data_IF_699383540058
#
_entry.id   IF_699383540058
#
_cell.length_a   1.000
_cell.length_b   1.000
_cell.length_c   1.000
_cell.angle_alpha   90.00
_cell.angle_beta   90.00
_cell.angle_gamma   90.00
#
_symmetry.space_group_name_H-M   'P 1'
#
loop_
_entity.id
_entity.type
_entity.pdbx_description
1 polymer ?
#
# COMPACT_ATOMS: atom_id res chain seq x y z
N UNK A 1 -45.12 -23.99 22.46
CA UNK A 1 -43.46 -24.08 22.28
C UNK A 1 -42.54 -23.31 21.46
N UNK A 2 -42.22 -22.53 21.15
CA UNK A 2 -40.78 -21.70 20.02
C UNK A 2 -39.56 -22.37 20.55
N UNK A 3 -39.38 -23.30 19.65
CA UNK A 3 -37.84 -23.92 19.81
C UNK A 3 -36.82 -22.63 20.48
N UNK A 4 -35.95 -22.63 21.12
CA UNK A 4 -35.41 -21.83 21.19
C UNK A 4 -34.02 -22.84 20.18
N UNK A 5 -33.80 -21.75 19.08
CA UNK A 5 -32.60 -21.97 18.26
C UNK A 5 -31.63 -21.70 19.18
N UNK A 6 -30.76 -22.73 19.38
CA UNK A 6 -29.34 -22.58 19.67
C UNK A 6 -28.54 -21.82 18.96
N UNK A 7 -28.24 -20.70 18.97
CA UNK A 7 -27.31 -20.18 18.13
C UNK A 7 -26.06 -20.60 18.10
N UNK A 8 -25.74 -21.57 17.29
CA UNK A 8 -24.63 -21.75 16.75
C UNK A 8 -23.10 -20.80 17.36
N UNK A 9 -22.70 -21.22 17.67
CA UNK A 9 -21.23 -20.10 18.16
C UNK A 9 -20.43 -19.83 16.54
N UNK A 10 -19.67 -18.96 16.55
CA UNK A 10 -19.57 -18.71 15.39
C UNK A 10 -17.94 -19.99 14.70
N UNK A 11 -17.99 -19.66 13.31
CA UNK A 11 -17.53 -20.56 12.59
C UNK A 11 -15.85 -21.03 12.79
N UNK A 12 -15.21 -22.46 12.77
CA UNK A 12 -13.68 -21.68 13.29
C UNK A 12 -12.73 -20.62 12.52
N UNK A 13 -13.47 -20.42 11.36
CA UNK A 13 -12.92 -19.44 10.32
C UNK A 13 -13.03 -18.10 10.52
N UNK A 14 -14.48 -17.84 11.28
CA UNK A 14 -15.01 -16.37 12.14
C UNK A 14 -13.72 -16.04 13.74
N UNK A 15 -13.93 -17.08 14.69
CA UNK A 15 -12.52 -17.18 15.52
C UNK A 15 -11.48 -17.09 15.04
N UNK A 16 -10.81 -17.78 14.27
CA UNK A 16 -9.48 -16.90 13.34
C UNK A 16 -9.02 -15.60 13.01
N UNK A 17 -10.39 -15.18 12.05
CA UNK A 17 -10.42 -13.89 12.04
C UNK A 17 -10.38 -12.88 13.29
N UNK A 18 -11.49 -13.41 14.45
CA UNK A 18 -11.40 -12.68 15.47
C UNK A 18 -10.24 -12.26 16.28
N UNK A 19 -9.31 -13.88 16.35
CA UNK A 19 -8.06 -13.36 16.88
C UNK A 19 -7.54 -12.63 16.54
N UNK A 20 -7.02 -12.97 14.67
CA UNK A 20 -6.56 -12.20 14.24
C UNK A 20 -6.40 -10.30 14.40
N UNK A 21 -7.93 -10.07 14.52
CA UNK A 21 -8.48 -9.02 14.72
C UNK A 21 -7.67 -7.89 16.14
N UNK A 22 -7.60 -8.90 17.22
CA UNK A 22 -7.39 -8.92 18.50
C UNK A 22 -6.18 -8.69 18.75
N UNK A 23 -4.97 -9.74 17.69
CA UNK A 23 -3.58 -9.24 17.81
C UNK A 23 -3.21 -8.05 17.30
N UNK A 24 -4.07 -7.63 16.38
CA UNK A 24 -3.57 -6.22 15.44
C UNK A 24 -4.14 -5.09 16.35
N UNK A 25 -4.69 -5.26 17.12
CA UNK A 25 -5.58 -4.33 18.42
C UNK A 25 -6.74 -3.42 17.83
N UNK A 26 -7.19 -3.97 16.68
CA UNK A 26 -8.14 -3.20 15.86
C UNK A 26 -9.50 -3.35 17.16
N UNK A 27 -10.49 -2.24 16.82
CA UNK A 27 -11.36 -2.08 17.46
C UNK A 27 -12.20 -3.07 17.61
N UNK A 28 -13.12 -3.41 18.67
CA UNK A 28 -13.88 -4.71 18.56
C UNK A 28 -15.62 -3.88 18.36
N UNK A 29 -15.65 -2.54 18.53
CA UNK A 29 -16.57 -1.89 18.31
C UNK A 29 -16.70 -0.34 17.81
N UNK A 30 -18.09 -0.04 17.69
CA UNK A 30 -17.99 1.27 17.43
C UNK A 30 -17.52 1.54 16.24
N UNK A 31 -16.93 1.08 15.12
CA UNK A 31 -16.18 1.56 13.73
C UNK A 31 -17.50 1.28 12.47
N UNK A 32 -17.10 2.32 11.67
CA UNK A 32 -17.96 1.96 10.67
C UNK A 32 -16.55 1.62 10.02
N UNK A 33 -16.82 0.33 8.96
CA UNK A 33 -16.13 0.26 8.27
C UNK A 33 -16.68 -0.17 6.86
N UNK A 34 -15.84 0.15 5.65
CA UNK A 34 -16.53 -0.87 4.29
C UNK A 34 -15.37 -1.97 4.40
N UNK A 35 -16.21 -3.15 3.52
CA UNK A 35 -15.37 -4.24 2.72
C UNK A 35 -15.55 -4.21 1.61
N UNK A 36 -14.52 -4.47 1.40
CA UNK A 36 -14.37 -4.25 -0.33
C UNK A 36 -14.37 -5.70 -0.79
N UNK A 37 -15.78 -6.07 -1.58
CA UNK A 37 -16.07 -7.20 -2.23
C UNK A 37 -16.32 -7.14 -3.39
N UNK A 38 -15.73 -8.67 -3.98
CA UNK A 38 -16.11 -8.97 -5.35
C UNK A 38 -16.50 -10.31 -5.43
N UNK A 39 -16.98 -10.37 -6.21
CA UNK A 39 -17.87 -11.90 -6.89
C UNK A 39 -16.96 -13.23 -6.16
N UNK A 40 -15.83 -13.12 -5.78
CA UNK A 40 -14.82 -14.44 -5.62
C UNK A 40 -14.60 -14.74 -4.33
N UNK A 41 -14.66 -16.10 -4.08
CA UNK A 41 -14.22 -16.45 -2.56
C UNK A 41 -13.50 -15.71 -1.35
N UNK A 42 -12.57 -15.29 -1.15
CA UNK A 42 -12.01 -14.58 -0.49
C UNK A 42 -12.82 -13.70 -0.24
N UNK A 43 -13.36 -12.43 -0.97
CA UNK A 43 -14.11 -11.49 -0.44
C UNK A 43 -15.58 -11.50 0.49
N UNK A 44 -15.93 -12.43 -0.25
CA UNK A 44 -17.23 -12.89 0.52
C UNK A 44 -17.23 -13.79 1.72
N UNK A 45 -15.63 -14.77 1.91
CA UNK A 45 -15.84 -15.14 3.37
C UNK A 45 -15.52 -14.49 4.33
N UNK A 46 -14.84 -13.26 3.68
CA UNK A 46 -14.59 -11.89 4.73
C UNK A 46 -15.79 -11.41 5.52
N UNK A 47 -16.75 -11.04 4.19
CA UNK A 47 -17.64 -10.66 4.39
C UNK A 47 -18.78 -11.28 5.99
N UNK A 48 -19.23 -12.89 5.58
CA UNK A 48 -19.69 -13.72 5.89
C UNK A 48 -19.10 -14.09 7.33
N UNK A 49 -18.19 -13.87 7.87
CA UNK A 49 -17.36 -13.77 8.89
C UNK A 49 -17.42 -12.70 9.80
N UNK A 50 -17.30 -11.68 9.51
CA UNK A 50 -17.50 -10.53 10.15
C UNK A 50 -19.14 -11.10 10.13
N UNK A 51 -20.20 -11.01 9.86
CA UNK A 51 -21.59 -10.95 9.99
C UNK A 51 -21.52 -12.09 11.10
N UNK A 52 -21.04 -13.40 11.14
CA UNK A 52 -20.98 -14.24 12.31
C UNK A 52 -20.36 -13.93 13.69
N UNK A 53 -19.16 -12.83 13.63
CA UNK A 53 -18.90 -12.34 14.51
C UNK A 53 -19.33 -11.52 15.35
N UNK A 54 -20.37 -10.19 14.12
CA UNK A 54 -21.34 -9.26 14.67
C UNK A 54 -22.60 -10.06 15.86
N UNK A 55 -23.06 -11.32 14.74
CA UNK A 55 -24.13 -12.10 15.05
C UNK A 55 -23.84 -12.59 16.53
N UNK A 56 -22.87 -13.06 16.96
CA UNK A 56 -22.49 -13.71 17.90
C UNK A 56 -22.31 -12.70 19.30
N UNK A 57 -22.18 -11.32 19.10
CA UNK A 57 -21.89 -10.43 20.27
C UNK A 57 -20.03 -10.10 20.01
N UNK A 58 -19.32 -11.12 19.78
CA UNK A 58 -17.84 -10.61 19.61
C UNK A 58 -17.69 -9.47 19.13
N UNK A 59 -17.94 -9.15 18.18
CA UNK A 59 -17.81 -7.73 17.05
C UNK A 59 -19.21 -6.92 17.08
N UNK A 60 -18.83 -5.52 16.66
CA UNK A 60 -20.06 -4.22 17.23
C UNK A 60 -19.83 -3.53 16.79
N UNK A 61 -19.45 -4.15 15.13
CA UNK A 61 -18.96 -2.87 14.05
C UNK A 61 -19.64 -2.66 12.80
N UNK A 62 -20.03 -1.45 12.15
CA UNK A 62 -21.10 -1.13 11.40
C UNK A 62 -20.67 -1.70 9.54
N UNK A 63 -21.05 -2.40 9.18
CA UNK A 63 -20.19 -2.46 7.53
C UNK A 63 -20.92 -2.41 6.16
N UNK A 64 -20.26 -1.51 5.57
CA UNK A 64 -21.20 -0.98 4.00
C UNK A 64 -20.13 -2.36 3.75
N UNK A 65 -20.78 -3.10 2.75
CA UNK A 65 -19.95 -3.37 1.01
C UNK A 65 -19.91 -2.29 0.34
N UNK A 66 -18.68 -2.42 -0.14
CA UNK A 66 -18.28 -1.98 -1.34
C UNK A 66 -17.82 -2.52 -3.03
N UNK A 67 -18.26 -2.56 -4.00
CA UNK A 67 -18.03 -3.21 -5.14
C UNK A 67 -17.72 -2.32 -5.98
N UNK A 68 -16.71 -2.66 -6.68
CA UNK A 68 -16.22 -1.01 -8.07
C UNK A 68 -16.22 -2.27 -9.16
N UNK A 69 -17.26 -1.75 -10.89
CA UNK A 69 -17.00 -2.64 -11.91
C UNK A 69 -16.37 -1.63 -12.40
N UNK A 70 -15.34 -2.65 -12.58
CA UNK A 70 -14.14 -1.86 -13.69
C UNK A 70 -13.93 -1.67 -15.24
N UNK A 71 -15.77 -1.83 -15.87
CA UNK A 71 -15.88 -1.72 -17.11
C UNK A 71 -14.87 -2.56 -18.41
N UNK A 72 -14.27 -3.79 -17.86
CA UNK A 72 -13.47 -4.60 -18.79
C UNK A 72 -14.29 -5.56 -19.52
N UNK A 73 -15.49 -6.05 -18.67
CA UNK A 73 -16.09 -7.19 -19.07
C UNK A 73 -17.50 -6.79 -19.88
N UNK A 74 -17.87 -5.60 -19.74
CA UNK A 74 -19.57 -5.02 -20.61
C UNK A 74 -20.49 -5.37 -19.69
N UNK A 75 -21.45 -6.65 -20.28
CA UNK A 75 -22.89 -6.98 -19.66
C UNK A 75 -22.24 -8.21 -18.49
N UNK A 76 -20.73 -8.78 -18.55
CA UNK A 76 -20.04 -9.42 -17.40
C UNK A 76 -20.27 -8.94 -15.91
N UNK A 77 -19.57 -7.62 -16.24
CA UNK A 77 -19.32 -6.78 -15.22
C UNK A 77 -20.75 -6.19 -14.52
N UNK A 78 -21.51 -5.65 -14.93
CA UNK A 78 -22.77 -5.61 -14.29
C UNK A 78 -23.71 -6.69 -13.67
N UNK A 79 -23.17 -8.05 -14.05
CA UNK A 79 -23.90 -9.13 -13.26
C UNK A 79 -23.28 -9.15 -12.30
N UNK A 80 -21.86 -9.46 -12.14
CA UNK A 80 -21.06 -9.17 -10.74
C UNK A 80 -21.29 -8.32 -9.85
N UNK A 81 -21.60 -6.97 -10.53
CA UNK A 81 -21.93 -6.01 -9.42
C UNK A 81 -23.59 -6.42 -9.12
N UNK A 82 -24.81 -7.13 -9.82
CA UNK A 82 -25.58 -7.27 -9.37
C UNK A 82 -25.68 -8.47 -8.52
N UNK A 83 -24.87 -9.43 -8.60
CA UNK A 83 -24.39 -10.42 -7.62
C UNK A 83 -23.84 -10.19 -6.67
N UNK A 84 -23.00 -9.32 -6.17
CA UNK A 84 -22.69 -9.20 -4.90
C UNK A 84 -23.36 -8.09 -4.34
N UNK A 85 -24.34 -7.08 -4.85
CA UNK A 85 -25.37 -6.27 -3.96
C UNK A 85 -26.76 -7.62 -3.28
N UNK A 86 -27.09 -8.76 -4.27
CA UNK A 86 -27.83 -9.44 -3.94
C UNK A 86 -27.04 -10.18 -3.10
N UNK A 87 -26.47 -10.93 -2.31
CA UNK A 87 -25.44 -11.54 -1.35
C UNK A 87 -25.24 -10.03 -0.38
N UNK A 88 -25.10 -9.60 -0.33
CA UNK A 88 -25.12 -7.78 0.92
C UNK A 88 -26.11 -7.97 0.88
N UNK A 89 -27.46 -8.24 0.81
CA UNK A 89 -28.49 -7.85 0.50
C UNK A 89 -29.02 -9.31 1.70
N UNK A 90 -28.79 -10.21 0.79
CA UNK A 90 -29.04 -11.46 1.35
C UNK A 90 -28.64 -11.45 3.53
N UNK A 91 -27.87 -10.90 3.26
CA UNK A 91 -26.62 -11.28 4.48
C UNK A 91 -27.20 -9.43 5.38
N UNK A 92 -27.97 -8.69 4.76
CA UNK A 92 -28.15 -7.35 5.74
C UNK A 92 -27.77 -5.99 6.30
N UNK A 93 -26.24 -6.80 4.31
CA UNK A 93 -25.60 -5.36 4.66
C UNK A 93 -26.06 -4.00 3.43
N UNK A 94 -25.93 -3.13 3.60
CA UNK A 94 -26.05 -2.00 2.49
C UNK A 94 -24.45 -2.03 1.71
N UNK A 95 -24.44 -1.91 0.43
CA UNK A 95 -24.03 -1.73 -0.61
C UNK A 95 -23.46 -1.30 -1.36
N UNK A 96 -22.21 -0.30 -1.59
CA UNK A 96 -22.11 1.03 -2.95
C UNK A 96 -21.54 0.23 -3.87
N UNK A 97 -21.95 0.42 -4.96
CA UNK A 97 -21.93 -0.01 -6.30
C UNK A 97 -21.33 1.10 -7.28
N UNK A 98 -19.85 1.03 -7.28
CA UNK A 98 -19.07 1.76 -8.63
C UNK A 98 -19.14 1.67 -9.84
N UNK A 99 -18.98 2.23 -10.60
CA UNK A 99 -18.04 1.75 -12.08
C UNK A 99 -16.87 2.87 -12.48
N UNK A 100 -16.12 1.87 -13.24
CA UNK A 100 -15.28 2.96 -13.65
C UNK A 100 -14.31 2.52 -15.01
N UNK A 101 -14.39 2.90 -16.04
CA UNK A 101 -13.68 2.78 -17.39
C UNK A 101 -12.18 2.78 -17.27
N UNK A 102 -11.96 1.95 -16.69
CA UNK A 102 -10.68 1.32 -16.50
C UNK A 102 -9.53 1.16 -17.72
N UNK A 103 -9.92 1.00 -18.86
CA UNK A 103 -9.17 1.38 -20.40
C UNK A 103 -8.61 2.77 -20.50
N UNK A 104 -9.93 3.41 -20.57
CA UNK A 104 -9.60 4.49 -21.30
C UNK A 104 -8.84 5.50 -20.34
N UNK A 105 -9.10 5.02 -18.65
CA UNK A 105 -8.25 5.58 -17.60
C UNK A 105 -6.75 5.04 -17.62
N UNK A 106 -6.36 3.95 -18.19
CA UNK A 106 -5.54 3.20 -18.87
C UNK A 106 -4.20 4.12 -19.52
N UNK A 107 -5.30 4.00 -20.99
CA UNK A 107 -4.87 5.17 -21.90
C UNK A 107 -4.46 6.50 -21.52
N UNK A 108 -5.28 7.25 -20.65
CA UNK A 108 -4.97 8.96 -20.38
C UNK A 108 -3.31 8.81 -19.07
N UNK A 109 -3.27 7.90 -18.71
CA UNK A 109 -2.28 7.74 -17.67
C UNK A 109 -1.31 7.26 -18.28
N UNK A 110 -1.11 6.91 -19.15
CA UNK A 110 0.31 6.02 -20.33
C UNK A 110 0.18 4.92 -19.16
N UNK A 111 -0.24 4.05 -18.31
CA UNK A 111 -0.45 3.17 -17.51
C UNK A 111 -0.82 1.45 -17.86
N UNK A 112 -0.34 0.71 -17.38
CA UNK A 112 -0.83 -0.72 -17.75
C UNK A 112 -2.65 -1.28 -17.20
N UNK A 113 -3.36 -1.82 -17.25
CA UNK A 113 -4.42 -2.14 -17.12
C UNK A 113 -4.60 -3.00 -15.40
N UNK A 114 -3.35 -2.92 -14.93
CA UNK A 114 -3.63 -3.86 -13.41
C UNK A 114 -3.42 -2.56 -12.17
N UNK A 115 -2.66 -1.46 -13.15
CA UNK A 115 -2.24 -0.40 -11.76
C UNK A 115 -3.42 0.17 -12.43
N UNK A 116 -3.99 1.06 -13.42
CA UNK A 116 -5.18 1.58 -13.54
C UNK A 116 -6.21 1.25 -12.81
N UNK A 117 -6.61 -0.37 -12.98
CA UNK A 117 -8.01 -1.15 -11.91
C UNK A 117 -7.18 -0.97 -10.89
N UNK A 118 -6.29 -0.68 -10.03
CA UNK A 118 -5.82 -0.76 -8.40
C UNK A 118 -5.64 0.34 -8.25
N UNK A 119 -5.70 1.62 -9.07
CA UNK A 119 -5.79 3.06 -8.65
C UNK A 119 -7.35 3.51 -8.33
N UNK A 120 -8.28 2.90 -9.61
CA UNK A 120 -9.39 3.43 -9.62
C UNK A 120 -10.21 2.39 -8.31
N UNK A 121 -9.84 1.37 -8.12
CA UNK A 121 -10.41 0.85 -7.02
C UNK A 121 -9.76 1.24 -5.71
N UNK A 122 -8.86 2.27 -5.27
CA UNK A 122 -8.50 2.89 -4.31
C UNK A 122 -9.38 3.90 -3.85
N UNK A 123 -8.91 4.57 -5.45
CA UNK A 123 -9.85 5.81 -4.96
C UNK A 123 -11.09 5.78 -4.90
N UNK A 124 -12.41 4.71 -5.59
CA UNK A 124 -13.31 4.41 -5.23
C UNK A 124 -13.63 4.11 -3.90
N UNK A 125 -12.99 3.16 -3.05
CA UNK A 125 -12.77 2.84 -1.94
C UNK A 125 -13.09 3.42 -0.58
N UNK A 126 -11.84 4.49 -1.27
CA UNK A 126 -11.68 5.89 -0.03
C UNK A 126 -12.82 6.55 -0.31
N UNK A 127 -13.67 7.40 -1.25
CA UNK A 127 -14.78 8.14 -1.77
C UNK A 127 -16.05 7.60 -0.98
N UNK A 128 -16.24 6.06 -1.13
CA UNK A 128 -17.17 5.25 -0.24
C UNK A 128 -16.76 5.53 1.32
N UNK A 129 -15.84 5.27 1.60
CA UNK A 129 -15.36 4.71 2.77
C UNK A 129 -15.51 6.63 3.36
N UNK A 130 -15.38 7.33 2.81
CA UNK A 130 -15.79 8.50 3.44
C UNK A 130 -17.12 9.38 3.19
N UNK A 131 -17.89 8.84 2.34
CA UNK A 131 -19.29 8.67 2.24
C UNK A 131 -20.24 8.08 3.30
N UNK A 132 -19.63 7.11 4.03
CA UNK A 132 -20.02 6.38 5.04
C UNK A 132 -19.81 6.48 6.30
N UNK A 133 -18.50 7.68 6.38
CA UNK A 133 -17.89 7.74 7.52
C UNK A 133 -17.22 6.86 8.18
N UNK A 134 -16.87 5.98 7.47
CA UNK A 134 -15.76 4.25 7.85
C UNK A 134 -14.53 4.84 7.64
N UNK A 135 -13.98 4.73 8.97
CA UNK A 135 -12.38 5.04 9.27
C UNK A 135 -11.31 3.61 9.03
N UNK A 136 -12.16 2.76 8.27
CA UNK A 136 -11.18 1.66 7.44
C UNK A 136 -11.67 0.61 6.34
N UNK A 137 -10.93 0.48 5.43
CA UNK A 137 -11.58 -0.44 4.47
C UNK A 137 -10.98 -1.85 4.32
N UNK A 138 -12.00 -2.73 4.60
CA UNK A 138 -11.29 -3.78 4.47
C UNK A 138 -10.95 -4.92 2.82
N UNK A 139 -9.85 -4.92 3.09
CA UNK A 139 -9.49 -6.01 1.85
C UNK A 139 -9.47 -7.65 2.00
N UNK A 140 -9.85 -8.17 1.29
CA UNK A 140 -9.70 -10.03 1.76
C UNK A 140 -8.76 -10.63 0.66
N UNK A 141 -7.19 -9.87 0.86
CA UNK A 141 -6.06 -10.14 0.54
C UNK A 141 -5.81 -11.54 1.63
N UNK A 142 -5.68 -12.59 1.08
CA UNK A 142 -5.06 -13.96 1.80
C UNK A 142 -3.41 -14.16 1.88
N UNK A 143 -2.95 -14.72 2.62
CA UNK A 143 -1.57 -15.52 2.94
C UNK A 143 -1.02 -15.96 1.18
N UNK A 144 -1.91 -16.80 0.84
CA UNK A 144 -1.70 -17.12 -0.71
C UNK A 144 -1.32 -15.67 -1.60
N UNK A 145 -2.02 -14.72 -1.52
CA UNK A 145 -2.10 -13.47 -1.65
C UNK A 145 -0.69 -13.03 -1.68
N UNK A 146 0.00 -12.54 -0.63
CA UNK A 146 1.20 -12.30 0.37
C UNK A 146 2.14 -13.41 -0.35
N UNK A 147 2.15 -14.66 -0.51
CA UNK A 147 3.38 -15.39 -1.07
C UNK A 147 3.95 -15.26 -2.52
N UNK A 148 2.36 -14.86 -3.23
CA UNK A 148 2.48 -14.09 -4.18
C UNK A 148 2.97 -12.91 -4.72
N UNK A 149 2.89 -11.96 -4.06
CA UNK A 149 3.30 -10.88 -3.62
C UNK A 149 4.99 -10.16 -3.67
N UNK A 150 5.20 -11.55 -2.70
CA UNK A 150 6.69 -11.71 -2.18
C UNK A 150 7.57 -12.25 -3.14
N UNK A 151 7.04 -13.31 -4.26
CA UNK A 151 7.64 -14.18 -4.76
C UNK A 151 8.12 -13.33 -6.53
N UNK A 152 6.62 -12.14 -6.43
CA UNK A 152 6.77 -11.32 -7.88
C UNK A 152 7.70 -10.00 -7.40
N UNK A 153 8.35 -9.39 -6.43
CA UNK A 153 8.87 -9.15 -5.72
C UNK A 153 10.62 -9.17 -6.00
N UNK A 154 10.09 -10.79 -5.42
CA UNK A 154 11.80 -10.93 -5.71
C UNK A 154 12.43 -11.27 -7.05
N UNK A 155 11.56 -11.98 -7.65
CA UNK A 155 12.04 -12.19 -8.76
C UNK A 155 12.39 -10.42 -10.30
N UNK A 156 11.94 -9.56 -9.60
CA UNK A 156 12.16 -8.25 -9.67
C UNK A 156 12.96 -7.50 -9.29
N UNK A 157 14.08 -8.19 -8.32
CA UNK A 157 15.01 -7.84 -7.72
C UNK A 157 15.08 -6.87 -6.67
N UNK A 158 13.24 -6.91 -5.62
CA UNK A 158 13.59 -6.10 -4.69
C UNK A 158 14.13 -6.72 -3.72
N UNK A 159 14.40 -4.77 -2.96
CA UNK A 159 15.66 -4.94 -1.66
C UNK A 159 15.00 -5.86 -0.61
N UNK A 160 15.22 -5.66 0.99
CA UNK A 160 14.30 -5.73 1.90
C UNK A 160 12.75 -5.24 2.23
N UNK A 161 12.47 -3.71 1.97
CA UNK A 161 11.42 -2.60 1.87
C UNK A 161 10.73 -3.63 0.95
N UNK A 162 10.83 -4.10 -0.25
CA UNK A 162 9.95 -4.96 -1.40
C UNK A 162 9.16 -5.97 -1.16
N UNK A 163 10.74 -6.37 -0.16
CA UNK A 163 10.36 -7.80 -0.25
C UNK A 163 9.05 -7.75 1.62
N UNK A 164 9.27 -7.16 2.04
CA UNK A 164 8.32 -7.29 3.21
C UNK A 164 6.84 -7.00 2.87
N UNK A 165 6.29 -7.49 1.78
CA UNK A 165 5.19 -7.99 1.11
C UNK A 165 4.31 -6.56 1.19
N UNK A 166 3.00 -7.24 1.35
CA UNK A 166 1.93 -6.46 1.73
C UNK A 166 2.36 -6.00 3.03
N UNK A 167 1.65 -5.21 3.77
CA UNK A 167 1.64 -4.32 5.33
C UNK A 167 0.12 -5.21 5.77
N UNK A 168 -0.16 -5.69 7.15
CA UNK A 168 -1.66 -6.12 7.25
C UNK A 168 -2.33 -4.65 7.32
N UNK A 169 -1.81 -3.64 7.40
CA UNK A 169 -2.40 -2.24 7.80
C UNK A 169 -1.64 -1.43 6.83
N UNK A 170 -2.47 -0.18 6.18
CA UNK A 170 -1.71 1.02 5.99
C UNK A 170 -2.59 2.17 5.46
N UNK A 171 -2.28 3.71 5.35
CA UNK A 171 -2.64 4.51 5.20
C UNK A 171 -3.68 3.88 3.77
N UNK A 172 -4.84 4.21 3.17
CA UNK A 172 -5.74 3.87 2.04
C UNK A 172 -5.23 4.73 1.05
N UNK A 173 -4.87 6.24 1.52
CA UNK A 173 -4.49 7.05 0.48
C UNK A 173 -3.31 7.72 1.61
N UNK A 174 -2.28 8.75 0.58
CA UNK A 174 -1.05 8.90 1.20
C UNK A 174 -1.75 10.29 1.97
N UNK A 175 -1.54 10.61 3.27
CA UNK A 175 -1.61 11.24 4.38
C UNK A 175 -3.47 11.37 4.72
N UNK A 176 -4.07 10.36 4.43
CA UNK A 176 -5.57 9.91 4.64
C UNK A 176 -5.67 9.59 5.63
N UNK A 177 -6.52 10.04 6.19
CA UNK A 177 -7.25 9.36 7.65
C UNK A 177 -7.92 7.99 7.62
N UNK A 178 -8.23 7.15 6.42
CA UNK A 178 -8.85 6.03 6.28
C UNK A 178 -7.80 5.09 5.99
N UNK A 179 -7.67 3.48 6.89
CA UNK A 179 -7.18 2.50 6.69
C UNK A 179 -7.40 1.42 5.80
N UNK A 180 -6.54 0.71 4.96
CA UNK A 180 -6.46 -0.47 4.32
C UNK A 180 -6.42 -1.42 5.42
N UNK A 181 -6.69 -2.19 5.67
CA UNK A 181 -7.11 -3.44 6.52
C UNK A 181 -6.60 -4.55 5.64
N UNK A 182 -6.29 -5.59 6.01
CA UNK A 182 -6.17 -7.33 5.53
C UNK A 182 -6.18 -7.62 6.32
N UNK A 183 -7.18 -8.40 7.03
CA UNK A 183 -7.55 -9.66 8.21
C UNK A 183 -7.12 -10.74 7.64
N UNK A 184 -7.00 -11.02 6.67
CA UNK A 184 -6.77 -12.38 5.79
C UNK A 184 -5.45 -12.88 6.00
N UNK A 185 -4.15 -11.65 5.73
CA UNK A 185 -3.40 -11.77 4.82
C UNK A 185 -2.69 -12.99 5.31
N UNK A 186 -2.24 -12.67 6.91
CA UNK A 186 -1.62 -13.32 7.69
C UNK A 186 -1.80 -14.88 7.89
N UNK A 187 -3.41 -15.18 7.02
CA UNK A 187 -3.26 -16.87 7.83
C UNK A 187 -4.07 -17.55 6.85
N UNK A 188 -5.17 -16.79 6.25
CA UNK A 188 -6.10 -17.59 5.42
C UNK A 188 -5.48 -17.81 4.39
N UNK A 189 -5.56 -19.23 3.80
CA UNK A 189 -5.39 -19.42 2.95
C UNK A 189 -7.01 -19.55 1.89
N UNK A 190 -6.88 -19.41 0.54
CA UNK A 190 -8.04 -19.68 -0.57
C UNK A 190 -8.62 -20.69 -0.41
N UNK A 191 -7.89 -22.05 -0.31
CA UNK A 191 -8.54 -23.08 -0.30
C UNK A 191 -9.47 -22.84 1.19
N UNK A 192 -9.30 -22.17 2.76
CA UNK A 192 -9.98 -22.17 3.46
C UNK A 192 -11.30 -20.87 3.63
N UNK A 193 -11.02 -20.18 2.41
CA UNK A 193 -11.87 -19.10 2.32
C UNK A 193 -13.52 -19.54 1.33
N UNK A 194 -12.60 -20.88 -0.14
CA UNK A 194 -13.55 -21.61 -0.20
C UNK A 194 -14.70 -22.59 -0.05
N UNK A 195 -13.60 -23.23 1.09
CA UNK A 195 -14.39 -24.34 2.14
C UNK A 195 -15.13 -22.95 3.28
N UNK A 196 -14.85 -21.96 3.50
CA UNK A 196 -16.15 -21.52 4.29
C UNK A 196 -17.40 -21.08 3.37
N UNK A 197 -17.29 -20.92 2.24
CA UNK A 197 -17.87 -20.43 1.57
C UNK A 197 -18.91 -21.34 1.15
N UNK A 198 -18.51 -22.33 0.95
CA UNK A 198 -19.35 -23.75 0.64
C UNK A 198 -19.92 -24.51 1.71
N UNK A 199 -19.81 -24.12 3.27
CA UNK A 199 -20.21 -24.36 4.61
C UNK A 199 -21.30 -23.69 4.50
N UNK A 200 -20.97 -22.09 4.76
CA UNK A 200 -22.51 -21.32 4.60
C UNK A 200 -23.38 -21.43 2.99
N UNK A 201 -22.99 -22.41 2.82
CA UNK A 201 -24.10 -22.32 1.35
C UNK A 201 -24.28 -21.06 -0.02
N UNK A 202 -22.67 -20.21 0.48
CA UNK A 202 -22.78 -19.23 -0.63
C UNK A 202 -21.99 -19.44 -1.93
N UNK A 203 -22.76 -19.14 -2.76
CA UNK A 203 -22.18 -20.10 -4.18
C UNK A 203 -20.72 -18.64 -4.14
N UNK A 204 -19.83 -18.73 -5.17
CA UNK A 204 -18.74 -17.39 -5.62
C UNK A 204 -18.44 -17.74 -6.60
N UNK A 205 -18.16 -16.92 -8.01
CA UNK A 205 -17.70 -16.90 -9.14
C UNK A 205 -16.26 -17.23 -9.43
N UNK A 206 -15.75 -17.64 -9.98
CA UNK A 206 -14.57 -18.06 -10.51
C UNK A 206 -13.87 -16.89 -11.76
N UNK A 207 -13.16 -15.91 -11.12
CA UNK A 207 -12.96 -15.18 -12.43
C UNK A 207 -11.77 -15.87 -13.34
N UNK A 208 -12.23 -15.50 -14.43
CA UNK A 208 -11.55 -16.11 -15.83
C UNK A 208 -10.60 -15.82 -16.31
N UNK A 209 -10.35 -14.44 -15.64
CA UNK A 209 -9.03 -13.79 -15.64
C UNK A 209 -7.72 -14.82 -14.64
N UNK A 210 -8.35 -15.45 -13.35
CA UNK A 210 -7.15 -16.16 -12.92
C UNK A 210 -7.12 -16.85 -13.41
N UNK A 211 -7.13 -17.42 -14.47
CA UNK A 211 -7.10 -18.69 -15.31
C UNK A 211 -5.76 -17.96 -16.09
N UNK A 212 -5.44 -17.14 -16.84
CA UNK A 212 -4.85 -16.61 -17.71
C UNK A 212 -3.36 -16.42 -17.44
N UNK A 213 -2.85 -17.07 -18.11
CA UNK A 213 -1.18 -17.57 -17.61
C UNK A 213 -0.48 -16.49 -18.68
N UNK A 214 -0.82 -15.63 -19.08
CA UNK A 214 -0.20 -14.59 -19.63
C UNK A 214 0.40 -13.36 -18.30
N UNK A 215 -0.97 -13.44 -17.50
CA UNK A 215 -0.57 -12.98 -16.58
C UNK A 215 1.12 -13.09 -14.82
N UNK A 216 2.04 -12.80 -14.83
CA UNK A 216 2.90 -13.13 -14.10
C UNK A 216 2.12 -13.59 -12.73
N UNK A 217 1.18 -13.15 -12.11
CA UNK A 217 0.06 -13.63 -11.17
C UNK A 217 -0.07 -14.65 -10.89
N UNK A 218 -0.56 -15.09 -11.95
CA UNK A 218 -1.22 -16.29 -12.23
C UNK A 218 -0.46 -17.34 -12.95
N UNK A 219 1.01 -17.30 -13.72
CA UNK A 219 1.71 -17.98 -13.40
C UNK A 219 2.17 -18.77 -11.98
N UNK A 220 2.67 -17.57 -11.81
CA UNK A 220 3.43 -17.51 -9.64
C UNK A 220 2.46 -18.81 -8.77
N UNK A 221 1.15 -18.23 -8.87
CA UNK A 221 0.05 -19.15 -8.49
C UNK A 221 0.09 -20.75 -8.87
N UNK A 222 0.31 -20.89 -10.45
CA UNK A 222 -0.30 -22.34 -10.89
C UNK A 222 0.67 -23.05 -10.70
N UNK A 223 2.43 -22.39 -11.20
CA UNK A 223 3.29 -23.39 -11.25
C UNK A 223 4.34 -23.15 -10.30
N UNK A 224 4.38 -22.21 -9.86
CA UNK A 224 5.73 -21.36 -8.98
C UNK A 224 5.07 -21.92 -7.67
N UNK A 225 4.13 -21.84 -6.68
CA UNK A 225 3.69 -22.03 -5.34
C UNK A 225 3.68 -23.32 -4.99
N UNK A 226 3.25 -24.14 -6.42
CA UNK A 226 3.00 -25.87 -6.57
C UNK A 226 4.26 -26.18 -6.17
N UNK A 227 4.95 -26.04 -7.13
CA UNK A 227 6.54 -26.31 -7.33
C UNK A 227 7.32 -26.08 -5.83
N UNK A 228 6.81 -25.12 -5.25
CA UNK A 228 7.73 -24.28 -3.99
C UNK A 228 7.46 -25.13 -2.95
N UNK A 229 5.78 -25.78 -3.04
CA UNK A 229 5.11 -26.74 -2.10
C UNK A 229 5.78 -28.35 -1.72
N UNK A 230 6.28 -28.67 -3.36
CA UNK A 230 7.11 -30.23 -2.91
C UNK A 230 8.39 -29.89 -2.36
N UNK A 231 8.92 -28.78 -1.98
CA UNK A 231 9.88 -28.63 -1.09
C UNK A 231 10.07 -28.16 0.18
N UNK A 232 8.78 -27.34 0.51
CA UNK A 232 8.15 -27.08 1.56
C UNK A 232 6.57 -27.03 1.43
N UNK A 233 6.14 -27.97 2.28
CA UNK A 233 4.42 -27.80 2.32
C UNK A 233 3.91 -26.21 2.66
N UNK A 234 5.03 -26.03 3.82
CA UNK A 234 4.46 -24.65 4.45
C UNK A 234 5.11 -23.62 3.58
N UNK A 235 5.56 -23.51 2.41
CA UNK A 235 6.46 -22.64 1.43
C UNK A 235 5.60 -21.48 1.59
N UNK A 236 4.16 -21.15 1.15
CA UNK A 236 3.36 -19.77 1.16
C UNK A 236 3.71 -18.94 3.15
N UNK A 237 3.39 -19.53 4.08
CA UNK A 237 3.71 -19.26 5.42
C UNK A 237 5.15 -18.93 5.59
N UNK A 238 6.34 -19.77 5.18
CA UNK A 238 7.53 -19.00 5.04
C UNK A 238 7.68 -17.81 4.61
N UNK A 239 7.17 -18.22 3.19
CA UNK A 239 7.76 -16.67 2.55
C UNK A 239 6.61 -15.52 3.72
N UNK A 240 5.41 -15.25 3.85
CA UNK A 240 4.58 -14.69 4.65
C UNK A 240 5.14 -14.03 5.73
N UNK A 241 6.52 -14.76 6.59
CA UNK A 241 7.13 -14.76 7.92
C UNK A 241 7.75 -13.95 7.15
N UNK A 242 9.00 -14.43 6.41
CA UNK A 242 10.08 -13.61 5.94
C UNK A 242 9.72 -12.46 5.26
N UNK A 243 8.44 -12.31 4.51
CA UNK A 243 8.10 -10.58 4.60
C UNK A 243 7.86 -9.77 5.60
N UNK A 244 7.18 -10.69 7.13
CA UNK A 244 6.96 -9.83 8.02
C UNK A 244 7.92 -9.53 8.85
N UNK A 245 8.97 -10.38 8.67
CA UNK A 245 10.18 -9.91 9.60
C UNK A 245 11.45 -8.53 8.72
N UNK A 246 11.05 -8.84 7.34
CA UNK A 246 11.76 -7.61 6.60
C UNK A 246 10.93 -6.28 6.77
N UNK A 247 9.68 -6.36 7.00
CA UNK A 247 8.74 -5.12 7.36
C UNK A 247 9.41 -4.31 8.54
N UNK A 248 10.12 -5.06 9.51
CA UNK A 248 10.09 -4.92 10.88
C UNK A 248 11.73 -4.34 10.73
N UNK A 249 12.81 -5.23 10.14
CA UNK A 249 13.66 -4.43 10.02
C UNK A 249 13.77 -2.95 9.15
N UNK A 250 12.56 -2.92 8.13
CA UNK A 250 12.82 -2.21 7.02
C UNK A 250 12.21 -0.61 7.91
N UNK A 251 11.16 -1.25 8.60
CA UNK A 251 10.76 -0.30 9.82
C UNK A 251 11.63 0.42 10.67
N UNK A 252 12.45 -0.48 11.38
CA UNK A 252 13.24 0.10 12.25
C UNK A 252 14.45 0.74 11.27
N UNK A 253 15.13 0.42 10.19
CA UNK A 253 16.23 1.13 8.87
C UNK A 253 15.29 2.48 8.99
N UNK A 254 13.97 2.37 8.68
CA UNK A 254 13.03 4.46 8.13
C UNK A 254 13.14 5.07 9.53
N UNK A 255 13.21 4.33 10.63
CA UNK A 255 13.67 5.34 12.17
C UNK A 255 14.45 5.95 11.74
N UNK A 256 15.40 5.31 11.82
CA UNK A 256 16.92 5.58 11.78
C UNK A 256 17.67 6.40 10.59
N UNK A 257 16.93 6.05 9.39
CA UNK A 257 17.51 6.81 8.25
C UNK A 257 16.50 8.46 8.43
N UNK A 258 15.15 9.03 9.13
CA UNK A 258 14.43 9.71 9.09
C UNK A 258 15.58 10.60 10.53
N UNK A 259 16.04 9.88 11.55
CA UNK A 259 17.04 10.37 12.49
C UNK A 259 18.01 11.00 11.41
N UNK A 260 18.84 10.30 10.97
CA UNK A 260 19.79 10.95 10.15
C UNK A 260 19.50 12.28 9.11
N UNK A 261 18.48 12.03 8.42
CA UNK A 261 18.05 13.53 7.47
C UNK A 261 17.27 14.55 8.64
N UNK A 262 17.14 13.71 10.02
CA UNK A 262 16.76 15.13 11.04
C UNK A 262 18.72 16.23 10.76
N UNK A 263 19.58 15.05 11.45
CA UNK A 263 20.70 15.31 11.50
C UNK A 263 21.25 16.43 10.45
N UNK A 264 21.35 15.69 9.45
CA UNK A 264 21.59 16.34 7.85
C UNK A 264 20.82 17.45 7.59
N UNK A 265 19.84 17.86 8.08
CA UNK A 265 19.13 19.33 7.92
C UNK A 265 19.37 19.62 8.74
N UNK A 266 19.34 20.15 10.17
CA UNK A 266 20.14 20.79 11.38
C UNK A 266 21.37 21.26 11.16
N UNK A 267 22.35 20.29 10.03
CA UNK A 267 23.46 20.84 9.90
C UNK A 267 23.71 21.89 8.40
N UNK A 268 22.41 21.85 7.94
CA UNK A 268 21.72 22.48 6.69
C UNK A 268 21.70 23.76 7.36
N UNK A 269 21.18 24.21 7.59
CA UNK A 269 20.28 25.10 8.57
C UNK A 269 21.52 26.04 9.58
N UNK A 270 22.33 25.31 10.56
CA UNK A 270 23.41 26.29 11.02
C UNK A 270 24.66 26.18 9.83
N UNK A 271 25.20 25.77 8.86
CA UNK A 271 26.28 26.30 8.10
C UNK A 271 25.16 27.58 7.51
N UNK A 272 24.07 27.61 7.32
CA UNK A 272 23.68 29.05 6.37
C UNK A 272 24.00 29.96 7.77
N UNK A 273 24.12 30.21 8.40
CA UNK A 273 24.14 30.95 9.69
C UNK A 273 26.22 31.66 9.48
N UNK A 274 26.68 31.24 9.36
CA UNK A 274 27.98 31.58 9.69
C UNK A 274 28.58 32.47 8.57
N UNK A 275 27.84 32.58 7.51
CA UNK A 275 27.86 33.33 6.33
C UNK A 275 27.30 34.91 5.73
N UNK A 276 26.76 35.43 7.25
CA UNK A 276 25.99 37.15 7.15
C UNK A 276 26.53 37.18 8.11
N UNK A 277 27.88 38.30 8.47
CA UNK A 277 28.09 39.06 9.33
C UNK A 277 27.76 40.36 8.49
N UNK A 278 26.47 40.39 7.71
CA UNK A 278 26.18 41.89 6.99
C UNK A 278 24.44 42.63 7.74
N UNK A 279 24.56 43.11 8.09
CA UNK A 279 23.58 44.22 8.39
C UNK A 279 22.43 44.12 7.64
N UNK A 280 21.01 44.08 7.43
CA UNK A 280 20.10 44.23 7.11
C UNK A 280 19.13 43.24 7.34
N UNK A 281 18.31 43.72 8.14
CA UNK A 281 16.34 42.81 8.58
C UNK A 281 16.05 42.89 6.85
N UNK A 282 16.09 41.80 6.65
CA UNK A 282 15.03 41.26 5.99
C UNK A 282 14.14 40.63 6.50
N UNK A 283 12.58 41.52 6.59
CA UNK A 283 11.46 40.95 6.99
C UNK A 283 11.09 39.97 6.09
N UNK A 284 10.66 38.27 6.44
CA UNK A 284 10.18 37.14 5.72
C UNK A 284 8.64 38.24 5.42
N UNK A 285 9.03 37.74 4.15
CA UNK A 285 7.21 37.91 3.40
C UNK A 285 6.60 37.39 3.80
N UNK A 286 5.76 37.77 4.25
CA UNK A 286 4.03 37.30 4.49
C UNK A 286 3.62 37.04 3.00
N UNK A 287 3.57 35.83 2.91
CA UNK A 287 3.18 35.70 1.60
C UNK A 287 3.48 34.45 0.33
N UNK A 288 4.90 34.17 0.94
CA UNK A 288 5.45 32.47 0.38
C UNK A 288 4.38 31.62 0.77
N UNK A 289 3.61 31.20 -0.56
CA UNK A 289 3.07 29.68 -0.47
C UNK A 289 3.97 29.03 -0.06
N UNK A 290 3.67 28.22 1.26
CA UNK A 290 4.77 27.32 2.06
C UNK A 290 5.32 26.16 0.53
N UNK A 291 6.03 26.15 0.15
CA UNK A 291 7.29 25.49 -0.37
C UNK A 291 6.93 24.25 0.15
N UNK A 292 6.26 22.68 -0.57
CA UNK A 292 6.49 21.62 0.32
C UNK A 292 7.29 21.38 1.13
N UNK A 293 7.52 21.00 1.97
CA UNK A 293 7.81 20.79 3.26
C UNK A 293 9.30 19.89 2.86
N UNK A 294 9.26 18.97 1.93
CA UNK A 294 9.81 18.09 1.53
C UNK A 294 10.82 18.10 0.72
N UNK A 295 11.54 19.28 0.28
CA UNK A 295 13.05 19.94 -0.49
C UNK A 295 14.08 20.13 0.21
N UNK A 296 13.73 19.82 1.50
CA UNK A 296 15.38 20.92 2.00
C UNK A 296 16.55 20.54 1.45
N UNK A 297 17.22 21.35 2.09
CA UNK A 297 18.85 20.93 1.40
C UNK A 297 19.13 20.27 2.54
N UNK A 298 20.33 19.18 2.84
CA UNK A 298 20.64 18.28 3.16
C UNK A 298 22.34 18.22 3.36
N UNK A 299 22.83 18.47 4.92
CA UNK A 299 24.24 18.39 5.29
C UNK A 299 24.84 17.32 4.86
N UNK A 300 25.70 17.05 3.67
CA UNK A 300 26.53 15.94 3.37
C UNK A 300 27.33 15.31 3.96
N UNK A 301 27.96 15.84 5.66
CA UNK A 301 28.83 15.83 6.39
C UNK A 301 28.34 14.17 7.43
N UNK A 302 26.79 15.04 7.50
CA UNK A 302 26.26 13.78 8.60
C UNK A 302 25.91 12.67 7.75
N UNK A 303 25.12 12.57 6.25
CA UNK A 303 25.08 11.41 5.54
C UNK A 303 26.70 10.37 4.98
N UNK A 304 27.61 11.34 4.61
CA UNK A 304 29.01 10.70 4.17
C UNK A 304 29.48 9.86 5.32
N UNK A 305 29.17 10.25 6.93
CA UNK A 305 29.58 9.59 7.96
C UNK A 305 28.44 8.01 8.36
N UNK A 306 27.69 8.24 7.89
CA UNK A 306 26.55 7.20 7.49
C UNK A 306 27.21 6.00 7.16
N UNK A 307 26.80 4.30 7.77
CA UNK A 307 26.63 3.22 7.26
C UNK A 307 26.24 3.38 5.77
N UNK A 308 26.19 2.46 5.05
CA UNK A 308 26.45 2.78 3.30
C UNK A 308 24.64 2.84 3.24
N UNK A 309 24.00 1.62 3.98
CA UNK A 309 22.64 1.04 3.99
C UNK A 309 21.76 2.13 4.43
N UNK A 310 22.23 2.76 5.30
CA UNK A 310 21.52 3.75 6.39
C UNK A 310 21.61 4.95 5.61
N UNK A 311 22.41 5.91 4.95
CA UNK A 311 22.81 6.84 4.09
C UNK A 311 21.69 6.54 3.07
N UNK A 312 21.75 5.29 2.06
CA UNK A 312 20.95 5.51 1.08
C UNK A 312 19.32 4.96 1.11
N UNK A 313 19.40 4.32 2.40
CA UNK A 313 18.15 4.71 2.93
C UNK A 313 17.31 6.24 2.72
N UNK A 314 18.25 7.06 3.68
CA UNK A 314 17.65 8.46 4.32
C UNK A 314 17.84 9.01 2.41
N UNK A 315 18.77 9.02 1.71
CA UNK A 315 18.28 9.91 0.59
C UNK A 315 17.39 9.48 -0.09
N UNK A 316 16.67 7.76 -0.39
CA UNK A 316 15.76 7.54 -0.89
C UNK A 316 14.41 8.27 -0.14
N UNK A 317 14.40 7.82 1.11
CA UNK A 317 13.58 9.09 2.07
C UNK A 317 13.23 10.19 1.49
N UNK A 318 14.05 11.61 1.59
CA UNK A 318 14.19 12.43 0.89
C UNK A 318 13.72 12.36 -0.39
N UNK A 319 14.26 11.68 -1.38
CA UNK A 319 14.00 11.81 -2.42
C UNK A 319 12.34 11.83 -3.18
N UNK A 320 11.85 10.34 -2.19
CA UNK A 320 10.57 10.23 -2.20
C UNK A 320 9.72 11.22 -1.02
N UNK A 321 10.19 11.95 -0.44
CA UNK A 321 9.52 13.43 -0.24
C UNK A 321 9.58 14.41 -0.98
N UNK A 322 10.76 14.74 -1.28
CA UNK A 322 11.25 15.69 -2.24
C UNK A 322 10.42 15.47 -3.80
N UNK A 323 10.05 14.50 -4.76
CA UNK A 323 9.46 14.34 -5.80
C UNK A 323 7.72 14.03 -5.54
N UNK A 324 7.04 13.58 -4.59
CA UNK A 324 6.41 13.43 -4.44
C UNK A 324 6.32 11.74 -4.69
N UNK A 325 6.24 10.93 -5.34
CA UNK A 325 7.14 9.58 -5.94
C UNK A 325 8.43 8.81 -5.85
N UNK A 326 8.90 7.79 -6.36
CA UNK A 326 9.59 7.19 -6.56
C UNK A 326 9.51 6.35 -7.71
N UNK A 327 8.91 7.08 -8.48
CA UNK A 327 8.70 6.27 -9.63
C UNK A 327 9.89 6.05 -10.76
N UNK A 328 10.16 5.12 -11.47
CA UNK A 328 11.28 5.47 -12.65
C UNK A 328 12.48 5.47 -11.53
N UNK A 329 12.46 5.83 -10.29
CA UNK A 329 13.76 5.78 -9.48
C UNK A 329 14.24 4.78 -9.63
N UNK A 330 15.52 4.13 -10.38
CA UNK A 330 16.19 3.24 -10.05
C UNK A 330 17.49 3.30 -9.14
N UNK A 331 18.27 1.94 -8.68
CA UNK A 331 19.46 2.35 -7.65
C UNK A 331 20.80 2.75 -8.54
N UNK A 332 20.77 3.19 -9.92
CA UNK A 332 21.76 3.53 -10.42
C UNK A 332 21.71 5.29 -9.93
N UNK A 333 20.38 5.53 -10.08
CA UNK A 333 20.17 7.33 -9.78
C UNK A 333 20.55 7.35 -8.72
N UNK A 334 20.11 6.35 -7.27
CA UNK A 334 20.65 7.03 -5.82
C UNK A 334 22.32 6.57 -5.85
N UNK A 335 22.11 5.86 -6.42
CA UNK A 335 24.44 5.60 -6.40
C UNK A 335 24.77 6.67 -6.90
N UNK A 336 24.24 7.95 -8.08
CA UNK A 336 24.41 8.96 -8.50
C UNK A 336 24.19 9.63 -7.70
N UNK A 337 23.29 10.15 -7.25
CA UNK A 337 23.12 10.59 -5.49
C UNK A 337 24.29 10.44 -4.28
N UNK A 338 24.36 9.67 -4.25
CA UNK A 338 25.42 9.41 -3.39
C UNK A 338 26.69 9.59 -3.24
N UNK A 339 26.96 8.91 -4.68
CA UNK A 339 29.00 9.79 -5.06
C UNK A 339 28.76 10.81 -5.14
N UNK A 340 27.73 12.34 -5.01
CA UNK A 340 28.20 13.51 -4.67
C UNK A 340 28.51 13.67 -3.01
N UNK A 341 28.13 12.64 -2.35
CA UNK A 341 28.82 12.89 -0.72
C UNK A 341 30.37 12.58 -0.84
N UNK A 342 30.83 12.29 -1.77
CA UNK A 342 32.67 12.16 -2.21
C UNK A 342 32.94 13.09 -2.25
N UNK A 343 33.89 13.36 -1.86
CA UNK A 343 35.16 14.60 -2.35
C UNK A 343 34.93 15.86 -2.07
N UNK A 344 35.86 17.22 -2.18
CA UNK A 344 35.42 18.16 -1.37
C UNK A 344 35.15 19.00 -2.71
N UNK A 345 34.44 19.13 -3.87
CA UNK A 345 34.74 19.99 -5.45
C UNK A 345 32.66 20.18 -5.11
N UNK A 346 32.68 21.42 -5.24
CA UNK A 346 31.04 21.27 -5.28
C UNK A 346 30.68 21.32 -6.91
N UNK A 347 29.83 22.01 -7.29
CA UNK A 347 29.33 21.73 -8.56
C UNK A 347 29.07 20.58 -9.16
N UNK A 348 29.16 19.66 -8.48
CA UNK A 348 28.40 18.14 -8.96
C UNK A 348 27.02 18.03 -8.98
N UNK A 349 26.20 17.62 -10.14
CA UNK A 349 24.70 17.09 -10.58
C UNK A 349 24.95 15.76 -10.45
N UNK A 350 23.68 14.98 -10.12
CA UNK A 350 23.34 13.72 -10.47
C UNK A 350 21.66 13.71 -10.85
N UNK A 351 21.74 13.90 -12.26
CA UNK A 351 20.41 13.81 -13.06
C UNK A 351 19.23 12.24 -12.61
N UNK A 352 18.13 13.07 -12.63
CA UNK A 352 16.94 12.08 -12.07
C UNK A 352 15.73 11.88 -13.02
N UNK A 353 15.17 10.68 -13.18
CA UNK A 353 13.88 10.85 -14.10
C UNK A 353 12.91 11.70 -13.47
N UNK A 354 12.54 12.23 -15.18
CA UNK A 354 11.55 13.42 -15.30
C UNK A 354 11.81 14.73 -14.89
N UNK A 355 13.18 15.36 -15.26
CA UNK A 355 14.41 16.49 -15.32
C UNK A 355 14.23 16.72 -13.97
N UNK A 356 14.56 15.98 -12.99
CA UNK A 356 14.82 16.91 -11.57
C UNK A 356 16.06 16.26 -11.39
N UNK A 357 17.19 16.73 -10.24
CA UNK A 357 18.24 16.50 -10.50
C UNK A 357 18.47 16.84 -9.26
N UNK A 358 19.51 16.48 -8.48
CA UNK A 358 20.08 16.94 -7.24
C UNK A 358 21.51 17.43 -7.58
N UNK A 359 22.06 18.51 -6.85
CA UNK A 359 23.19 19.07 -6.62
C UNK A 359 23.49 18.86 -5.72
N UNK A 360 24.95 19.01 -5.39
CA UNK A 360 26.19 19.51 -4.34
C UNK A 360 27.08 20.80 -4.72
N UNK A 361 25.51 21.90 -3.53
CA UNK A 361 26.51 22.99 -3.49
C UNK A 361 26.97 23.40 -1.91
N UNK A 362 28.50 24.03 -1.74
CA UNK A 362 28.95 24.25 -0.24
C UNK A 362 28.42 23.61 0.58
N UNK A 363 28.61 21.86 0.43
CA UNK A 363 28.67 21.14 1.50
C UNK A 363 26.98 20.72 1.58
N UNK A 364 26.34 21.02 0.64
CA UNK A 364 25.12 20.65 1.09
C UNK A 364 24.30 20.13 -0.47
N UNK A 365 23.42 19.28 -0.03
CA UNK A 365 22.92 19.08 -1.33
C UNK A 365 21.25 19.44 -1.33
N UNK A 366 21.28 19.91 -2.52
CA UNK A 366 19.99 20.73 -3.36
C UNK A 366 19.23 19.89 -4.35
N UNK A 367 17.52 19.55 -4.15
CA UNK A 367 16.85 18.87 -4.96
C UNK A 367 16.46 20.16 -6.07
N UNK A 368 16.32 19.93 -6.96
CA UNK A 368 15.50 20.72 -8.37
C UNK A 368 14.92 19.99 -9.29
N UNK A 369 13.40 20.38 -8.51
CA UNK A 369 12.49 20.06 -9.70
C UNK A 369 12.96 20.24 -11.68
N UNK A 370 12.29 19.63 -12.30
CA UNK A 370 12.27 20.47 -13.77
C UNK A 370 11.62 21.49 -13.53
N UNK A 371 11.80 22.72 -14.05
CA UNK A 371 11.59 24.17 -14.34
C UNK A 371 10.43 23.53 -15.73
N UNK A 372 9.51 23.87 -15.81
CA UNK A 372 8.49 23.60 -16.67
C UNK A 372 9.06 25.30 -17.64
N UNK A 373 9.68 24.60 -18.60
CA UNK A 373 9.88 25.66 -19.59
C UNK A 373 8.95 26.95 -19.44
N UNK A 374 9.16 28.16 -18.96
CA UNK A 374 8.38 29.12 -19.07
C UNK A 374 8.80 29.51 -20.59
N UNK A 375 7.90 29.65 -21.93
CA UNK A 375 8.27 30.31 -22.91
C UNK A 375 7.94 31.38 -22.71
N UNK A 376 9.23 31.52 -23.26
CA UNK A 376 9.28 33.80 -23.22
C UNK A 376 9.07 33.94 -24.94
N UNK A 377 8.60 35.29 -24.39
CA UNK A 377 7.93 35.54 -25.37
C UNK A 377 7.98 36.10 -26.92
#
# INVERSE_FOLDING_TARGET
MKGVELKAGPSRFARRLLREWRQRGWPLRGERLVVAVSDGANSTALLLALEDLNRAGLLGVDLTAAHLDHGLRGAGGAGDARWVQEVARAHGFECVVGRASVPERARAARDNLEQAARRARYEFLAAAARECGARAVLAAHTLDDQAETVLLRLLRGSGAEGLGGMAPERALEAGGEVSLRRPLLAWARRAETEGYCRERGVEFRADEMNRDERFARVRVRRQLLPLLSTFNPRAAEALARTAALLREDSAALDEMASALLGEARAQAASGSRDGTKGTGGTEVPEGAEAAPARAWPLGVEALARAAPALRRRALRLWLAGARGDLRRLSRAHLLGVERLLEGGRGGRVAELPGGSRVERRRGLLHFRAETSGGEEP
#
